data_IF_476602211273
#
_entry.id   IF_476602211273
#
_cell.length_a   1.000
_cell.length_b   1.000
_cell.length_c   1.000
_cell.angle_alpha   90.00
_cell.angle_beta   90.00
_cell.angle_gamma   90.00
#
_symmetry.space_group_name_H-M   'P 1'
#
loop_
_entity.id
_entity.type
_entity.pdbx_description
1 polymer ?
#
# COMPACT_ATOMS: atom_id res chain seq x y z
N UNK A 1 -1.01 28.04 4.34
CA UNK A 1 -1.24 26.89 4.93
C UNK A 1 -2.32 26.28 5.08
N UNK A 2 -3.04 25.72 4.02
CA UNK A 2 -4.33 25.69 3.63
C UNK A 2 -5.22 25.43 5.17
N UNK A 3 -6.70 25.40 5.17
CA UNK A 3 -7.82 25.04 5.80
C UNK A 3 -8.09 23.31 5.21
N UNK A 4 -8.10 23.08 4.26
CA UNK A 4 -8.32 22.30 3.34
C UNK A 4 -7.42 20.92 3.97
N UNK A 5 -6.64 21.06 4.15
CA UNK A 5 -5.54 20.19 4.35
C UNK A 5 -5.26 19.56 6.08
N UNK A 6 -5.82 20.24 6.60
CA UNK A 6 -6.38 19.96 7.87
C UNK A 6 -7.30 18.84 8.36
N UNK A 7 -8.96 19.23 7.35
CA UNK A 7 -9.80 18.70 7.95
C UNK A 7 -9.37 16.49 6.89
N UNK A 8 -8.53 17.12 5.74
CA UNK A 8 -8.08 15.75 5.42
C UNK A 8 -7.18 14.88 6.28
N UNK A 9 -6.13 15.78 6.64
CA UNK A 9 -5.41 15.16 8.06
C UNK A 9 -6.56 14.11 9.41
N UNK A 10 -7.07 14.85 9.72
CA UNK A 10 -8.24 14.30 10.33
C UNK A 10 -8.87 12.88 10.15
N UNK A 11 -9.03 13.33 8.53
CA UNK A 11 -9.82 11.57 8.34
C UNK A 11 -8.80 10.77 7.79
N UNK A 12 -8.05 11.27 7.41
CA UNK A 12 -6.88 10.39 7.42
C UNK A 12 -6.47 9.35 9.05
N UNK A 13 -6.15 10.55 9.90
CA UNK A 13 -5.51 10.13 11.28
C UNK A 13 -7.57 9.11 11.74
N UNK A 14 -8.02 9.11 11.24
CA UNK A 14 -9.49 8.70 12.14
C UNK A 14 -9.52 7.46 10.95
N UNK A 15 -9.48 7.00 9.88
CA UNK A 15 -9.24 6.16 8.41
C UNK A 15 -8.23 5.01 9.66
N UNK A 16 -7.25 5.38 9.36
CA UNK A 16 -5.68 4.66 10.03
C UNK A 16 -6.18 4.80 11.11
N UNK A 17 -6.35 5.20 12.47
CA UNK A 17 -6.42 4.65 14.10
C UNK A 17 -5.78 5.20 14.69
N UNK A 18 -4.58 6.33 13.83
CA UNK A 18 -3.56 6.51 14.50
C UNK A 18 -3.28 8.44 13.92
N UNK A 19 -2.68 9.08 14.27
CA UNK A 19 -2.11 10.26 13.52
C UNK A 19 -1.04 10.04 12.68
N UNK A 20 -1.20 10.28 11.63
CA UNK A 20 0.37 10.13 10.44
C UNK A 20 1.80 10.36 10.94
N UNK A 21 2.32 9.78 11.36
CA UNK A 21 4.16 10.22 11.63
C UNK A 21 4.99 10.32 10.47
N UNK A 22 4.59 10.94 9.17
CA UNK A 22 5.16 11.34 8.10
C UNK A 22 4.14 12.05 6.71
N UNK A 23 4.68 13.04 5.93
CA UNK A 23 4.60 13.16 5.06
C UNK A 23 3.31 12.40 4.17
N UNK A 24 2.66 12.53 4.08
CA UNK A 24 2.00 11.54 2.77
C UNK A 24 0.68 12.74 1.75
N UNK A 25 0.38 12.03 0.73
CA UNK A 25 -0.95 12.49 -0.32
C UNK A 25 -1.65 11.40 -0.67
N UNK A 26 -2.78 11.87 -0.52
CA UNK A 26 -4.02 11.00 -0.88
C UNK A 26 -3.60 10.69 -2.38
N UNK A 27 -3.78 9.20 -3.02
CA UNK A 27 -3.10 8.60 -4.00
C UNK A 27 -4.31 8.09 -4.94
N UNK A 28 -5.36 7.85 -3.90
CA UNK A 28 -6.80 7.29 -4.30
C UNK A 28 -8.00 7.58 -3.56
N UNK A 29 -8.68 8.42 -4.17
CA UNK A 29 -10.41 8.40 -3.59
C UNK A 29 -11.39 7.58 -3.84
N UNK A 30 -12.68 7.18 -3.63
CA UNK A 30 -13.79 6.46 -3.79
C UNK A 30 -14.51 7.66 -4.70
N UNK A 31 -15.45 6.94 -5.35
CA UNK A 31 -16.59 7.96 -6.07
C UNK A 31 -17.21 9.03 -5.10
N UNK A 32 -17.48 8.59 -3.84
CA UNK A 32 -18.06 9.91 -2.87
C UNK A 32 -16.74 10.84 -2.49
N UNK A 33 -15.80 10.50 -3.03
CA UNK A 33 -14.64 11.89 -2.50
C UNK A 33 -13.46 11.21 -1.21
N UNK A 34 -14.14 9.90 -0.66
CA UNK A 34 -13.48 9.27 0.77
C UNK A 34 -12.08 9.22 0.29
N UNK A 35 -11.05 9.18 1.13
CA UNK A 35 -9.60 8.63 0.89
C UNK A 35 -9.61 6.99 1.07
N UNK A 36 -9.15 6.63 0.23
CA UNK A 36 -9.28 4.74 -0.02
C UNK A 36 -7.61 4.28 -0.14
N UNK A 37 -6.77 5.28 -0.34
CA UNK A 37 -4.84 5.02 -0.49
C UNK A 37 -4.59 6.34 -0.25
N UNK A 38 -2.91 6.33 0.56
CA UNK A 38 -2.29 7.31 0.66
C UNK A 38 -0.77 6.94 0.33
N UNK A 39 0.02 7.53 -0.51
CA UNK A 39 1.18 7.82 -0.55
C UNK A 39 2.20 8.47 0.57
N UNK A 40 2.90 7.55 1.19
CA UNK A 40 3.64 8.12 1.69
C UNK A 40 5.08 8.38 1.99
N UNK A 41 5.40 9.74 2.20
CA UNK A 41 7.27 9.89 2.03
C UNK A 41 7.89 8.63 2.49
N UNK A 42 9.16 8.74 2.07
CA UNK A 42 9.83 7.24 2.34
C UNK A 42 10.16 7.33 3.75
N UNK A 43 9.96 8.37 4.37
CA UNK A 43 10.93 8.42 6.32
C UNK A 43 9.65 9.55 6.61
N UNK A 44 9.45 8.52 7.66
CA UNK A 44 9.03 9.03 9.09
C UNK A 44 9.04 10.51 9.20
N UNK A 45 8.35 11.06 9.97
CA UNK A 45 8.93 12.70 10.65
C UNK A 45 10.52 12.78 11.79
N UNK A 46 10.56 11.75 12.47
CA UNK A 46 11.73 11.02 13.08
C UNK A 46 13.09 10.59 12.24
N UNK A 47 12.92 10.21 10.92
CA UNK A 47 13.63 10.03 9.68
C UNK A 47 13.90 8.61 9.90
N UNK A 48 13.10 8.02 10.54
CA UNK A 48 12.70 6.21 10.36
C UNK A 48 12.32 6.14 8.84
N UNK A 49 12.71 4.96 8.35
CA UNK A 49 12.36 4.03 7.13
C UNK A 49 11.08 3.86 7.42
N UNK A 50 10.14 4.22 6.12
CA UNK A 50 8.70 3.83 6.33
C UNK A 50 8.65 2.51 5.52
N UNK A 51 8.04 1.41 5.66
CA UNK A 51 7.92 0.27 5.76
C UNK A 51 7.33 0.48 4.23
N UNK A 52 6.78 0.79 3.51
CA UNK A 52 6.02 0.52 2.36
C UNK A 52 5.68 2.23 2.33
N UNK A 53 5.22 2.78 0.89
CA UNK A 53 4.81 4.01 0.38
C UNK A 53 3.25 3.67 0.37
N UNK A 54 2.76 2.91 -0.08
CA UNK A 54 1.14 2.95 -0.05
C UNK A 54 0.73 1.84 0.35
N UNK A 55 -0.59 2.99 1.35
CA UNK A 55 -1.09 2.38 2.37
C UNK A 55 -2.31 2.31 1.99
N UNK A 56 -3.28 0.83 2.42
CA UNK A 56 -4.33 1.31 2.32
C UNK A 56 -5.60 1.40 3.50
N UNK A 57 -5.99 2.51 3.44
CA UNK A 57 -6.61 3.16 4.27
C UNK A 57 -8.24 3.12 4.35
N UNK A 58 -9.18 2.62 3.37
CA UNK A 58 -10.65 2.18 3.25
C UNK A 58 -10.72 1.48 4.03
N UNK A 59 -11.72 1.37 4.92
CA UNK A 59 -11.99 0.24 6.26
C UNK A 59 -12.80 -0.83 5.70
N UNK A 60 -13.68 -1.10 4.08
CA UNK A 60 -14.23 -1.68 3.61
C UNK A 60 -13.05 -2.28 2.97
N UNK A 61 -12.83 -1.82 2.04
CA UNK A 61 -11.43 -2.93 1.10
C UNK A 61 -10.43 -3.53 2.26
N UNK A 62 -9.80 -2.57 3.38
CA UNK A 62 -9.14 -3.55 4.37
C UNK A 62 -9.75 -4.85 5.09
N UNK A 63 -10.83 -4.60 5.89
CA UNK A 63 -11.90 -5.75 5.94
C UNK A 63 -12.15 -7.21 5.25
N UNK A 64 -12.73 -7.05 4.15
CA UNK A 64 -12.28 -7.96 2.64
C UNK A 64 -10.95 -8.35 2.85
N UNK A 65 -10.21 -7.61 2.55
CA UNK A 65 -8.62 -8.40 2.05
C UNK A 65 -8.21 -8.90 3.36
N UNK A 66 -8.63 -8.45 4.54
CA UNK A 66 -8.86 -9.28 5.76
C UNK A 66 -8.71 -10.90 6.17
N UNK A 67 -10.28 -10.70 5.38
CA UNK A 67 -10.72 -12.02 5.40
C UNK A 67 -10.28 -13.06 4.63
N UNK A 68 -9.91 -12.28 3.25
CA UNK A 68 -9.34 -13.32 2.04
C UNK A 68 -7.87 -13.33 2.97
N UNK A 69 -7.13 -12.69 3.56
CA UNK A 69 -5.84 -13.21 3.82
C UNK A 69 -6.00 -14.16 5.17
N UNK A 70 -7.47 -14.02 6.00
CA UNK A 70 -7.44 -14.70 6.95
C UNK A 70 -7.67 -16.46 6.40
N UNK A 71 -8.58 -16.41 5.51
CA UNK A 71 -8.83 -17.41 4.36
C UNK A 71 -7.48 -18.07 3.95
N UNK A 72 -6.01 -17.76 4.03
CA UNK A 72 -5.28 -18.45 3.48
C UNK A 72 -5.11 -17.82 2.05
N UNK A 73 -5.32 -16.55 1.45
CA UNK A 73 -4.74 -16.16 0.14
C UNK A 73 -3.94 -16.28 0.12
N UNK A 74 -2.69 -15.77 0.98
CA UNK A 74 -1.28 -15.26 0.33
C UNK A 74 -1.00 -16.57 -0.38
N UNK A 75 -0.23 -17.39 0.11
CA UNK A 75 0.31 -18.67 -0.56
C UNK A 75 -0.41 -19.31 -1.96
N UNK A 76 -1.64 -19.14 -1.96
CA UNK A 76 -2.08 -19.27 -2.83
C UNK A 76 -2.24 -18.35 -4.14
N UNK A 77 -2.16 -17.01 -3.76
CA UNK A 77 -1.79 -16.17 -4.65
C UNK A 77 -0.18 -16.02 -5.19
N UNK A 78 0.65 -16.35 -4.29
CA UNK A 78 1.95 -16.77 -4.86
C UNK A 78 2.25 -17.82 -5.83
N UNK A 79 1.16 -19.18 -5.58
CA UNK A 79 1.21 -20.19 -6.32
C UNK A 79 0.67 -19.60 -7.54
N UNK A 80 -0.27 -19.43 -7.52
CA UNK A 80 -1.19 -18.55 -9.10
C UNK A 80 -0.03 -17.60 -9.40
N UNK A 81 0.09 -16.60 -9.51
CA UNK A 81 1.10 -15.59 -10.15
C UNK A 81 2.43 -16.28 -10.24
N UNK A 82 3.12 -16.81 -9.30
CA UNK A 82 5.19 -17.42 -9.32
C UNK A 82 5.62 -16.30 -8.67
N UNK A 83 6.77 -16.28 -7.97
CA UNK A 83 7.42 -15.96 -7.27
C UNK A 83 8.03 -14.97 -7.89
N UNK A 84 8.73 -15.19 -9.38
CA UNK A 84 9.52 -14.41 -10.38
C UNK A 84 8.55 -12.79 -10.75
N UNK A 85 7.32 -13.41 -10.88
CA UNK A 85 6.58 -12.12 -11.30
C UNK A 85 6.82 -11.22 -9.96
N UNK A 86 6.29 -11.76 -8.71
CA UNK A 86 6.20 -10.75 -7.43
C UNK A 86 7.31 -10.33 -6.76
N UNK A 87 9.14 -10.46 -7.47
CA UNK A 87 10.09 -10.36 -7.24
C UNK A 87 10.03 -9.03 -8.41
N UNK A 88 10.11 -9.14 -9.40
CA UNK A 88 9.53 -8.10 -10.82
C UNK A 88 8.72 -7.07 -9.86
N UNK A 89 7.90 -7.32 -9.62
CA UNK A 89 7.08 -6.51 -8.75
C UNK A 89 7.65 -5.36 -7.86
N UNK A 90 8.21 -6.35 -7.01
CA UNK A 90 9.21 -5.65 -6.11
C UNK A 90 10.34 -4.70 -6.39
N UNK A 91 11.07 -5.12 -6.95
CA UNK A 91 11.99 -4.32 -8.34
C UNK A 91 11.59 -2.90 -8.68
N UNK A 92 10.40 -3.16 -9.14
CA UNK A 92 9.36 -2.27 -9.60
C UNK A 92 9.36 -0.82 -8.64
N UNK A 93 8.80 -1.71 -7.62
CA UNK A 93 8.10 -0.99 -6.36
C UNK A 93 9.79 -0.28 -5.66
N UNK A 94 10.50 -0.70 -5.44
CA UNK A 94 12.16 -0.60 -5.22
C UNK A 94 12.24 0.72 -5.66
N UNK A 95 12.55 0.64 -7.07
CA UNK A 95 12.97 1.66 -8.49
C UNK A 95 12.16 2.82 -8.07
N UNK A 96 10.71 2.74 -7.61
CA UNK A 96 9.74 3.89 -7.74
C UNK A 96 10.16 4.42 -6.09
N UNK A 97 10.41 3.88 -4.88
CA UNK A 97 10.91 4.40 -3.47
C UNK A 97 12.11 4.58 -3.26
N UNK A 98 12.75 4.89 -4.31
CA UNK A 98 14.28 5.29 -4.03
C UNK A 98 14.25 6.56 -5.15
N UNK A 99 13.39 6.66 -6.06
CA UNK A 99 13.43 8.22 -6.42
C UNK A 99 13.38 9.30 -5.83
N UNK A 100 12.63 8.65 -4.51
CA UNK A 100 11.74 9.82 -3.56
C UNK A 100 12.88 10.19 -2.39
N UNK A 101 14.11 9.37 -2.50
CA UNK A 101 14.97 9.59 -1.82
C UNK A 101 15.65 10.51 -1.93
N UNK A 102 15.81 11.63 -1.17
CA UNK A 102 17.34 12.70 -2.12
C UNK A 102 18.54 11.93 -1.64
N UNK A 103 19.52 12.06 -3.27
CA UNK A 103 20.83 11.69 -3.44
C UNK A 103 21.76 12.01 -2.28
N UNK A 104 21.42 12.65 -1.15
CA UNK A 104 22.04 13.83 -0.56
C UNK A 104 21.39 12.80 1.04
N UNK A 105 20.95 11.85 1.25
CA UNK A 105 20.70 11.05 2.14
C UNK A 105 21.71 10.11 2.84
N UNK A 106 21.63 10.46 4.20
CA UNK A 106 23.13 9.77 4.84
C UNK A 106 22.33 9.15 6.05
N UNK A 107 22.36 8.08 6.22
CA UNK A 107 21.62 7.25 6.99
C UNK A 107 20.87 5.81 6.59
N UNK A 108 20.07 5.08 7.50
CA UNK A 108 19.41 3.74 6.84
C UNK A 108 18.39 4.40 6.42
N UNK A 109 18.28 3.67 5.25
CA UNK A 109 17.18 3.60 3.91
C UNK A 109 15.73 2.80 3.94
N UNK A 110 15.38 3.17 3.34
CA UNK A 110 14.06 1.62 3.23
C UNK A 110 14.38 0.63 2.35
N UNK A 111 14.35 -0.44 2.91
CA UNK A 111 14.66 -1.90 2.36
C UNK A 111 13.36 -2.78 1.55
N UNK A 112 13.55 -3.50 1.35
CA UNK A 112 12.74 -4.35 0.64
C UNK A 112 11.86 -4.04 -0.60
N UNK A 113 10.84 -5.12 -0.88
CA UNK A 113 9.45 -4.38 -2.02
C UNK A 113 8.47 -3.93 -1.07
N UNK A 114 7.42 -4.15 -2.12
CA UNK A 114 5.84 -4.09 -1.36
C UNK A 114 5.81 -4.52 0.30
N UNK A 115 5.30 -3.75 1.29
CA UNK A 115 4.96 -3.88 2.33
C UNK A 115 6.46 -4.57 2.89
N UNK A 116 7.33 -3.60 2.49
CA UNK A 116 8.79 -3.93 3.34
C UNK A 116 9.32 -5.32 3.22
N UNK A 117 8.76 -6.19 2.56
CA UNK A 117 9.16 -7.48 2.70
C UNK A 117 10.33 -7.78 1.45
N UNK A 118 10.86 -9.10 1.83
CA UNK A 118 12.49 -9.49 0.91
C UNK A 118 11.87 -10.41 -0.10
N UNK A 119 10.82 -11.78 0.41
CA UNK A 119 10.82 -12.44 -0.88
C UNK A 119 8.99 -12.46 -0.74
N UNK A 120 8.51 -12.73 -1.69
CA UNK A 120 7.16 -13.44 -1.27
C UNK A 120 5.97 -11.93 -1.17
N UNK A 121 4.89 -12.23 -0.47
CA UNK A 121 4.20 -11.21 0.18
C UNK A 121 3.89 -11.16 1.24
N UNK A 122 3.94 -10.34 2.28
CA UNK A 122 3.67 -10.15 3.51
C UNK A 122 2.22 -10.02 3.82
N UNK A 123 1.53 -8.96 2.98
CA UNK A 123 0.74 -9.00 2.83
C UNK A 123 -0.05 -8.30 1.56
N UNK A 124 -1.53 -8.59 1.76
CA UNK A 124 -2.51 -8.02 0.40
C UNK A 124 -2.69 -6.63 0.09
N UNK A 125 -3.12 -6.16 1.25
CA UNK A 125 -3.18 -4.69 1.68
C UNK A 125 -2.21 -3.51 1.04
N UNK A 126 -0.83 -4.29 1.22
CA UNK A 126 0.54 -3.39 0.59
C UNK A 126 0.01 -3.32 -1.02
N UNK A 127 0.09 -4.13 -1.61
CA UNK A 127 0.08 -4.95 -2.60
C UNK A 127 -1.23 -4.18 -3.90
N UNK A 128 -2.47 -4.14 -2.72
CA UNK A 128 -3.51 -3.66 -3.62
C UNK A 128 -3.74 -2.61 -3.40
N UNK A 129 -3.05 -1.59 -2.43
CA UNK A 129 -2.86 -0.08 -2.40
C UNK A 129 -2.35 0.43 -2.93
N UNK A 130 -1.05 -0.22 -3.90
CA UNK A 130 -0.12 0.21 -4.81
C UNK A 130 -0.65 -0.05 -6.52
N UNK A 131 -1.41 -1.18 -6.21
CA UNK A 131 -2.38 -1.64 -7.60
C UNK A 131 -2.86 -0.23 -7.88
N UNK A 132 -4.20 0.19 -6.68
CA UNK A 132 -5.14 0.92 -7.02
C UNK A 132 -4.81 2.56 -7.64
N UNK A 133 -3.17 2.56 -6.88
CA UNK A 133 -2.54 3.50 -7.55
C UNK A 133 -1.79 4.10 -8.70
N UNK A 134 -1.90 2.81 -9.29
CA UNK A 134 -1.58 2.87 -10.73
C UNK A 134 -0.45 2.16 -10.99
N UNK A 135 0.17 1.46 -9.88
CA UNK A 135 1.22 0.20 -9.83
C UNK A 135 1.02 -0.93 -10.57
N UNK A 136 1.93 -1.36 -11.45
CA UNK A 136 2.45 -2.68 -12.23
C UNK A 136 2.58 -3.95 -11.39
N UNK A 137 1.28 -4.03 -10.56
CA UNK A 137 1.28 -4.84 -9.41
C UNK A 137 1.04 -5.72 -9.54
N UNK A 138 1.26 -7.21 -10.22
CA UNK A 138 0.23 -8.93 -9.90
C UNK A 138 -0.51 -9.20 -8.27
N UNK A 139 0.14 -8.86 -7.61
CA UNK A 139 -1.13 -9.48 -6.75
C UNK A 139 -1.63 -8.42 -6.42
N UNK A 140 -1.75 -7.23 -6.84
CA UNK A 140 -3.03 -6.69 -6.28
C UNK A 140 -4.01 -6.61 -7.31
N UNK A 141 -3.19 -6.79 -8.66
CA UNK A 141 -4.45 -7.22 -9.83
C UNK A 141 -5.15 -8.71 -9.38
N UNK A 142 -4.17 -9.30 -8.73
CA UNK A 142 -4.93 -10.82 -8.25
C UNK A 142 -5.89 -10.84 -7.48
N UNK A 143 -6.15 -9.99 -6.34
CA UNK A 143 -6.64 -9.33 -5.14
C UNK A 143 -8.08 -8.88 -5.75
N UNK A 144 -7.57 -7.35 -6.89
CA UNK A 144 -9.07 -7.39 -7.37
C UNK A 144 -9.44 -7.74 -8.23
N UNK A 145 -8.93 -9.42 -8.72
CA UNK A 145 -9.83 -10.65 -9.39
C UNK A 145 -10.80 -11.29 -8.25
N UNK A 146 -9.93 -11.52 -6.52
CA UNK A 146 -10.64 -11.94 -5.89
C UNK A 146 -11.88 -11.39 -5.26
N UNK A 147 -11.45 -10.26 -4.90
CA UNK A 147 -12.28 -9.08 -4.81
C UNK A 147 -13.78 -9.27 -5.16
N UNK A 148 -13.67 -8.97 -6.39
CA UNK A 148 -15.14 -9.03 -7.86
C UNK A 148 -15.87 -10.62 -7.42
N UNK A 149 -14.90 -11.53 -7.77
CA UNK A 149 -15.19 -12.48 -7.38
C UNK A 149 -16.10 -13.06 -6.07
N UNK A 150 -15.92 -12.34 -4.98
CA UNK A 150 -16.84 -12.42 -3.69
C UNK A 150 -18.16 -11.70 -3.85
N UNK A 151 -17.94 -10.45 -4.62
CA UNK A 151 -18.85 -9.52 -4.88
C UNK A 151 -20.64 -10.52 -5.75
N UNK A 152 -19.69 -10.94 -6.63
CA UNK A 152 -20.44 -12.01 -7.68
C UNK A 152 -21.00 -13.06 -6.90
N UNK A 153 -20.63 -13.40 -5.41
CA UNK A 153 -21.58 -14.71 -4.72
C UNK A 153 -22.57 -13.98 -4.28
N UNK A 154 -22.75 -12.98 -3.55
CA UNK A 154 -23.47 -12.36 -2.91
C UNK A 154 -25.00 -11.82 -3.78
#
# INVERSE_FOLDING_TARGET
MDEHNKEEILVVEELLGRRPQGKFEIAVRRSDGTPRVIKNAPFLDDGTPMPTLYWLIDPVDKLRISRLESNGAIPIAEAEIGLGKIDSAHERYKKERNKMIPDSHSGPAPTGGVGGTRVGVKCLHAHYAWFLAGGDDPVGIWTEQKLIAEDLKE
#
